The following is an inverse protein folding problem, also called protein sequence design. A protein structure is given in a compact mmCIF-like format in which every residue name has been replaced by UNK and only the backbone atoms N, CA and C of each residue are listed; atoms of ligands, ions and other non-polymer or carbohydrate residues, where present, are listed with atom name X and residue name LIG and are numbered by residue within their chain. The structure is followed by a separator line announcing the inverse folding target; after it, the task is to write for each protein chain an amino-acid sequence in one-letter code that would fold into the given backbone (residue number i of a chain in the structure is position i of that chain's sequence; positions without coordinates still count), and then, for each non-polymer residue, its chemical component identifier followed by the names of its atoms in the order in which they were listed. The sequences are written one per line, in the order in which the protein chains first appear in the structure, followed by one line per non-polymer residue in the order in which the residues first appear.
data_IF_648378739792
#
_entry.id   IF_648378739792
#
_cell.length_a   1.000
_cell.length_b   1.000
_cell.length_c   1.000
_cell.angle_alpha   90.00
_cell.angle_beta   90.00
_cell.angle_gamma   90.00
#
_symmetry.space_group_name_H-M   'P 1'
#
loop_
_entity.id
_entity.type
_entity.pdbx_description
1 polymer ?
#
# COMPACT_ATOMS: atom_id res chain seq x y z
N UNK A 1 3.04 9.38 -6.95
CA UNK A 1 3.39 10.83 -6.60
C UNK A 1 2.43 10.52 -5.29
N UNK A 2 3.41 11.08 -3.50
CA UNK A 2 2.61 11.17 -2.74
C UNK A 2 1.61 12.42 -2.18
N UNK A 3 0.33 12.27 -1.80
CA UNK A 3 -0.23 13.74 -1.90
C UNK A 3 0.18 13.59 -0.22
N UNK A 4 -0.61 14.88 -0.12
CA UNK A 4 -0.57 14.70 1.47
C UNK A 4 -2.53 15.73 2.12
N UNK A 5 -3.30 15.32 2.66
CA UNK A 5 -4.50 15.64 2.63
C UNK A 5 -5.26 16.16 3.83
N UNK A 6 -5.76 16.75 4.01
CA UNK A 6 -6.44 17.84 5.12
C UNK A 6 -7.83 17.88 4.86
N UNK A 7 -8.85 18.13 6.03
CA UNK A 7 -10.12 17.27 6.07
C UNK A 7 -10.44 18.47 6.26
N UNK A 8 -10.10 20.18 6.45
CA UNK A 8 -10.43 21.45 6.54
C UNK A 8 -10.57 21.75 8.79
N UNK A 9 -9.46 20.86 9.19
CA UNK A 9 -9.53 20.92 10.52
C UNK A 9 -10.29 20.29 11.41
N UNK A 10 -11.12 19.32 10.69
CA UNK A 10 -12.28 18.07 11.00
C UNK A 10 -11.58 16.67 11.60
N UNK A 11 -11.93 15.92 12.68
CA UNK A 11 -11.16 14.92 12.89
C UNK A 11 -11.80 14.01 11.85
N UNK A 12 -10.56 12.98 11.53
CA UNK A 12 -11.00 12.16 10.58
C UNK A 12 -10.21 10.65 11.50
N UNK A 13 -10.99 9.70 11.21
CA UNK A 13 -10.47 8.01 11.76
C UNK A 13 -10.11 7.13 10.64
N UNK A 14 -9.04 6.24 10.69
CA UNK A 14 -8.91 5.31 9.60
C UNK A 14 -9.10 4.24 9.80
N UNK A 15 -10.53 3.99 9.26
CA UNK A 15 -10.68 2.51 9.35
C UNK A 15 -10.63 1.57 8.11
N UNK A 16 -9.87 1.83 7.24
CA UNK A 16 -9.46 0.24 6.17
C UNK A 16 -7.91 1.04 5.94
N UNK A 17 -7.26 0.12 5.43
CA UNK A 17 -5.78 0.26 4.50
C UNK A 17 -6.01 -0.84 3.54
N UNK A 18 -5.81 -0.47 2.59
CA UNK A 18 -5.74 -1.30 0.89
C UNK A 18 -7.34 -2.81 1.38
N UNK A 19 -8.08 -1.81 1.38
CA UNK A 19 -8.81 -2.36 1.24
C UNK A 19 -9.60 -4.01 2.37
N UNK A 20 -8.09 -4.09 4.14
CA UNK A 20 -8.04 -4.08 4.93
C UNK A 20 -8.78 -3.76 5.94
N UNK A 21 -9.56 -3.54 6.73
CA UNK A 21 -10.37 -3.13 7.87
C UNK A 21 -9.32 -3.15 9.43
N UNK A 22 -9.07 -1.80 9.68
CA UNK A 22 -8.05 -1.61 10.66
C UNK A 22 -9.10 -0.92 12.28
N UNK A 23 -8.75 -1.42 12.94
CA UNK A 23 -9.09 -1.50 14.26
C UNK A 23 -8.70 -0.29 15.32
N UNK A 24 -9.36 0.15 16.40
CA UNK A 24 -8.98 0.98 17.76
C UNK A 24 -8.06 2.33 17.02
N UNK A 25 -7.89 2.80 16.15
CA UNK A 25 -7.32 3.90 15.54
C UNK A 25 -7.98 5.15 15.87
N UNK A 26 -6.84 5.76 16.85
CA UNK A 26 -7.06 7.01 17.05
C UNK A 26 -7.58 8.11 16.13
N UNK A 27 -8.46 9.02 16.18
CA UNK A 27 -8.72 10.54 15.29
C UNK A 27 -7.31 11.41 15.11
N UNK A 28 -7.31 11.32 13.59
CA UNK A 28 -6.26 12.36 12.98
C UNK A 28 -6.81 13.78 12.99
N UNK A 29 -6.18 14.66 13.40
CA UNK A 29 -6.13 16.11 13.35
C UNK A 29 -4.93 16.26 12.11
N UNK A 30 -4.18 15.89 11.97
CA UNK A 30 -3.05 16.38 10.88
C UNK A 30 -3.62 16.36 9.24
N UNK A 31 -2.33 16.49 8.66
CA UNK A 31 -2.98 15.51 7.38
C UNK A 31 -2.42 14.35 6.95
N UNK A 32 -3.26 13.70 6.18
CA UNK A 32 -2.95 12.42 5.63
C UNK A 32 -2.18 12.07 4.62
N UNK A 33 -1.40 11.35 4.95
CA UNK A 33 -0.17 11.08 3.36
C UNK A 33 -0.49 9.57 3.03
N UNK A 34 -1.06 9.97 1.84
CA UNK A 34 -1.16 8.57 1.05
C UNK A 34 -0.29 8.49 -0.12
N UNK A 35 0.27 7.44 -0.31
CA UNK A 35 1.43 7.05 -1.40
C UNK A 35 0.76 6.78 -2.41
N UNK A 36 1.65 6.61 -3.48
CA UNK A 36 1.49 5.87 -4.90
C UNK A 36 0.50 4.77 -4.51
N UNK A 37 -1.15 4.37 -5.62
CA UNK A 37 -1.67 3.35 -5.39
C UNK A 37 -2.40 3.01 -3.70
N UNK A 38 -2.10 3.38 -2.96
CA UNK A 38 -2.41 3.39 -1.49
C UNK A 38 -3.45 3.34 -1.26
N UNK A 39 -4.52 2.65 -1.01
CA UNK A 39 -6.00 3.30 -0.34
C UNK A 39 -5.96 3.34 1.12
N UNK A 40 -6.69 4.08 1.51
CA UNK A 40 -6.99 4.30 2.69
C UNK A 40 -8.50 4.89 3.16
N UNK A 41 -9.17 3.99 3.76
CA UNK A 41 -10.42 4.24 3.99
C UNK A 41 -10.52 5.61 5.22
N UNK A 42 -11.52 6.61 5.31
CA UNK A 42 -11.48 7.09 6.31
C UNK A 42 -13.09 7.52 6.65
N UNK A 43 -13.15 7.42 8.28
CA UNK A 43 -14.04 8.05 9.03
C UNK A 43 -14.43 9.83 9.22
N UNK A 44 -15.52 10.17 8.60
CA UNK A 44 -15.48 11.82 9.20
C UNK A 44 -17.14 11.76 9.67
N UNK A 45 -16.74 12.63 10.95
CA UNK A 45 -18.34 12.97 11.46
C UNK A 45 -18.04 14.75 11.05
N UNK A 46 -19.48 14.27 9.99
CA UNK A 46 -20.00 15.71 9.33
C UNK A 46 -20.87 16.53 10.05
N UNK A 47 -20.38 17.78 10.25
CA UNK A 47 -21.23 18.91 10.55
C UNK A 47 -22.32 19.31 9.13
N UNK A 48 -23.36 18.81 8.92
CA UNK A 48 -24.07 19.00 8.35
C UNK A 48 -25.02 20.63 8.35
N UNK A 49 -24.44 21.65 9.36
CA UNK A 49 -24.75 23.00 8.99
C UNK A 49 -23.46 23.79 8.89
N UNK A 50 -22.71 23.31 8.28
CA UNK A 50 -21.45 24.04 7.09
C UNK A 50 -20.89 23.23 6.33
N UNK A 51 -20.54 23.95 5.15
CA UNK A 51 -19.57 23.34 4.01
C UNK A 51 -18.43 22.94 4.31
N UNK A 52 -17.72 22.11 4.22
CA UNK A 52 -16.23 21.60 4.90
C UNK A 52 -15.50 21.15 2.93
N UNK A 53 -14.07 20.85 3.28
CA UNK A 53 -13.57 20.35 2.33
C UNK A 53 -12.34 19.71 2.46
N UNK A 54 -11.91 18.90 1.63
CA UNK A 54 -10.79 18.02 1.85
C UNK A 54 -9.53 18.71 0.60
N UNK A 55 -8.94 18.91 0.89
CA UNK A 55 -7.39 19.71 0.23
C UNK A 55 -6.50 18.31 0.17
N UNK A 56 -5.65 19.27 -0.93
CA UNK A 56 -4.11 18.50 -1.01
C UNK A 56 -3.29 19.85 -0.66
N UNK A 57 -2.36 19.59 0.21
CA UNK A 57 -1.65 20.30 1.02
C UNK A 57 0.36 19.91 0.61
N UNK A 58 0.18 19.87 -0.70
CA UNK A 58 1.16 19.59 -1.63
C UNK A 58 1.73 20.91 -1.47
N UNK A 59 3.30 20.94 -1.52
CA UNK A 59 3.43 22.11 -2.02
C UNK A 59 4.04 21.87 -3.88
N UNK A 60 3.48 21.18 -4.16
CA UNK A 60 3.96 20.98 -5.74
C UNK A 60 2.65 21.60 -6.42
N UNK A 61 3.11 22.52 -7.40
CA UNK A 61 2.28 23.41 -8.22
C UNK A 61 1.13 22.05 -8.84
N UNK A 62 1.15 21.28 -9.27
CA UNK A 62 0.01 20.21 -9.73
C UNK A 62 -0.55 19.84 -8.84
N UNK A 63 -0.93 19.84 -7.78
CA UNK A 63 -1.72 19.62 -6.37
C UNK A 63 -2.32 20.75 -6.35
N UNK A 64 -1.71 22.02 -6.61
CA UNK A 64 -2.17 22.76 -5.83
C UNK A 64 -3.67 23.12 -6.59
N UNK A 65 -4.61 23.16 -5.49
CA UNK A 65 -6.33 23.62 -6.58
C UNK A 65 -7.06 22.13 -6.82
N UNK A 66 -6.24 21.39 -5.64
CA UNK A 66 -6.69 20.02 -5.74
C UNK A 66 -8.01 20.33 -4.28
N UNK A 67 -9.26 20.55 -4.51
CA UNK A 67 -9.96 20.71 -3.57
C UNK A 67 -11.47 19.73 -3.99
N UNK A 68 -11.77 18.68 -2.82
CA UNK A 68 -13.30 18.33 -3.21
C UNK A 68 -13.90 19.07 -2.30
N UNK A 69 -14.64 19.36 -2.32
CA UNK A 69 -16.11 20.13 -1.52
C UNK A 69 -16.89 19.33 -0.96
N UNK A 70 -17.56 19.50 0.19
CA UNK A 70 -18.70 19.00 0.57
C UNK A 70 -19.71 19.64 0.92
N UNK A 71 -21.03 19.70 -0.28
CA UNK A 71 -22.09 20.65 0.59
C UNK A 71 -23.04 19.63 0.97
N UNK A 72 -23.29 20.01 2.44
CA UNK A 72 -24.47 18.93 2.94
C UNK A 72 -25.47 19.53 2.15
N UNK A 73 -26.62 18.41 1.91
CA UNK A 73 -28.42 18.61 1.20
C UNK A 73 -28.80 19.17 2.27
N UNK A 74 -29.16 20.13 1.95
CA UNK A 74 -30.58 20.93 2.99
C UNK A 74 -31.15 20.04 3.35
N UNK A 75 -31.23 19.54 4.06
CA UNK A 75 -32.12 18.50 4.69
C UNK A 75 -33.56 19.61 5.28
N UNK A 76 -35.00 19.79 4.36
CA UNK A 76 -35.80 20.31 5.46
C UNK A 76 -36.15 19.74 6.43
N UNK A 77 -36.25 20.87 7.41
CA UNK A 77 -36.41 20.84 8.43
C UNK A 77 -37.03 20.29 9.56
N UNK A 78 -37.96 19.05 8.82
CA UNK A 78 -39.10 18.50 9.38
C UNK A 78 -38.34 17.17 9.51
N UNK A 79 -37.66 16.87 9.06
CA UNK A 79 -36.81 15.65 9.26
C UNK A 79 -35.40 15.46 10.05
N UNK A 80 -35.87 15.41 11.96
CA UNK A 80 -34.82 15.22 13.01
C UNK A 80 -34.69 13.66 12.76
N UNK A 81 -34.06 13.72 11.44
CA UNK A 81 -33.37 12.11 11.82
C UNK A 81 -32.58 11.82 13.29
N UNK A 82 -32.91 10.94 13.65
CA UNK A 82 -31.90 10.47 14.72
C UNK A 82 -31.03 9.71 14.41
N UNK A 83 -29.98 10.66 14.92
CA UNK A 83 -28.32 10.32 14.90
C UNK A 83 -28.51 8.56 15.88
N UNK A 84 -28.90 7.66 15.38
CA UNK A 84 -28.24 6.51 16.27
C UNK A 84 -26.47 6.77 16.08
N UNK A 85 -26.44 7.27 17.68
CA UNK A 85 -25.11 6.90 18.17
C UNK A 85 -24.57 5.74 18.41
N UNK A 86 -24.17 5.29 17.71
CA UNK A 86 -23.60 3.94 17.59
C UNK A 86 -22.20 4.72 18.69
N UNK A 87 -22.57 4.33 19.81
CA UNK A 87 -21.63 4.29 20.68
C UNK A 87 -20.88 2.80 20.42
N UNK A 88 -19.97 3.00 19.35
CA UNK A 88 -18.80 2.08 19.69
C UNK A 88 -17.93 2.83 20.98
N UNK A 89 -17.90 1.63 21.77
CA UNK A 89 -16.91 1.69 22.98
C UNK A 89 -15.95 1.92 22.42
N UNK A 90 -15.12 2.97 22.23
CA UNK A 90 -14.18 3.22 22.17
C UNK A 90 -13.06 3.46 23.35
N UNK A 91 -12.76 1.69 23.62
CA UNK A 91 -11.91 1.94 24.88
C UNK A 91 -10.70 3.04 24.28
N UNK A 92 -10.49 3.88 25.31
CA UNK A 92 -9.37 4.73 25.25
C UNK A 92 -8.31 4.02 25.54
N UNK A 93 -7.63 2.91 25.02
CA UNK A 93 -6.29 2.95 24.69
C UNK A 93 -6.25 1.78 24.47
N UNK A 94 -7.09 0.90 23.33
CA UNK A 94 -6.57 0.59 22.46
C UNK A 94 -5.15 0.28 21.41
N UNK A 95 -4.51 -0.63 21.50
CA UNK A 95 -3.46 -0.25 20.14
C UNK A 95 -4.24 -0.70 18.92
N UNK A 96 -3.94 0.16 17.57
CA UNK A 96 -4.29 -0.19 16.65
C UNK A 96 -3.97 -1.52 15.82
N UNK A 97 -4.53 -2.22 15.16
CA UNK A 97 -4.55 -3.75 14.74
C UNK A 97 -5.40 -3.99 13.46
N UNK A 98 -5.00 -4.68 12.91
CA UNK A 98 -6.06 -5.50 11.87
C UNK A 98 -5.81 -6.90 12.04
N UNK A 99 -6.72 -7.15 10.95
CA UNK A 99 -6.54 -9.21 11.50
C UNK A 99 -5.56 -9.75 10.82
N UNK A 100 -4.85 -10.63 11.50
CA UNK A 100 -3.68 -11.01 10.63
C UNK A 100 -3.85 -11.79 9.44
N UNK A 101 -3.28 -11.82 8.74
CA UNK A 101 -2.90 -13.23 7.73
C UNK A 101 -2.75 -14.42 8.61
N UNK A 102 -1.56 -14.04 9.27
CA UNK A 102 -0.77 -15.32 10.18
C UNK A 102 -1.01 -14.84 11.73
N UNK A 103 -1.49 -15.87 12.59
CA UNK A 103 -1.98 -15.44 13.74
C UNK A 103 -0.48 -15.78 14.62
N UNK A 104 0.19 -16.36 13.76
CA UNK A 104 1.77 -16.82 14.80
C UNK A 104 2.50 -16.97 13.17
N UNK A 105 3.58 -16.65 13.43
CA UNK A 105 4.26 -16.55 12.39
C UNK A 105 5.02 -17.36 12.05
N UNK A 106 4.83 -18.65 10.69
CA UNK A 106 4.81 -19.81 10.05
C UNK A 106 6.67 -19.78 9.60
N UNK A 107 7.38 -21.04 9.71
CA UNK A 107 8.40 -21.00 9.33
C UNK A 107 8.17 -21.05 7.53
N UNK A 108 8.79 -19.81 6.75
CA UNK A 108 8.52 -19.86 5.51
C UNK A 108 9.12 -20.76 4.74
N UNK A 109 8.12 -21.76 3.33
CA UNK A 109 9.08 -22.88 2.42
C UNK A 109 9.94 -22.30 1.66
N UNK A 110 9.66 -21.24 1.34
CA UNK A 110 10.27 -20.38 0.21
C UNK A 110 11.02 -18.89 1.08
N UNK A 111 11.88 -18.31 0.62
CA UNK A 111 12.29 -17.28 1.23
C UNK A 111 13.03 -16.20 0.05
N UNK A 112 12.64 -14.77 -0.18
CA UNK A 112 13.23 -14.05 -1.37
C UNK A 112 13.75 -12.36 -0.48
N UNK A 113 15.08 -12.18 -1.04
CA UNK A 113 15.64 -10.99 -0.81
C UNK A 113 15.67 -10.42 -1.89
N UNK A 114 14.82 -8.66 -1.90
CA UNK A 114 15.08 -8.27 -3.12
C UNK A 114 15.19 -6.72 -2.54
N UNK A 115 16.72 -6.38 -3.38
CA UNK A 115 17.71 -5.45 -3.01
C UNK A 115 16.58 -4.37 -4.02
N UNK A 116 16.12 -3.62 -3.86
CA UNK A 116 15.95 -2.50 -4.61
C UNK A 116 16.47 -0.95 -4.63
N UNK A 117 17.15 -1.04 -5.98
CA UNK A 117 18.53 -0.22 -6.80
C UNK A 117 18.01 0.78 -7.57
N UNK A 118 18.78 1.69 -7.80
CA UNK A 118 18.68 2.59 -8.61
C UNK A 118 20.26 2.54 -9.12
N UNK A 119 20.16 2.81 -11.00
CA UNK A 119 21.62 3.09 -11.26
C UNK A 119 21.45 4.03 -12.92
N UNK A 120 22.50 4.50 -13.54
CA UNK A 120 22.57 5.09 -14.42
C UNK A 120 22.91 3.71 -15.72
N UNK A 121 21.85 3.78 -16.83
CA UNK A 121 22.22 2.95 -17.63
C UNK A 121 22.40 3.81 -19.09
N UNK A 122 22.48 3.23 -19.95
CA UNK A 122 22.81 4.13 -21.15
C UNK A 122 21.92 5.32 -21.38
N UNK A 123 22.26 5.66 -20.42
CA UNK A 123 21.26 7.32 -20.97
C UNK A 123 19.83 7.73 -20.26
N UNK A 124 19.95 6.65 -19.89
CA UNK A 124 18.49 6.59 -18.66
C UNK A 124 18.70 6.14 -17.06
N UNK A 125 17.93 6.64 -16.23
CA UNK A 125 17.59 6.62 -14.84
C UNK A 125 17.16 4.76 -15.11
N UNK A 126 18.14 3.76 -14.60
CA UNK A 126 17.63 2.41 -14.31
C UNK A 126 16.63 2.16 -13.07
N UNK A 127 15.67 1.75 -12.61
CA UNK A 127 15.50 1.01 -11.38
C UNK A 127 15.64 -0.69 -11.09
N UNK A 128 15.98 -1.19 -10.34
CA UNK A 128 16.83 -2.34 -10.40
C UNK A 128 15.92 -3.30 -9.09
N UNK A 129 16.14 -4.66 -9.26
CA UNK A 129 15.89 -5.41 -8.20
C UNK A 129 16.86 -6.71 -8.16
N UNK A 130 17.77 -6.76 -7.15
CA UNK A 130 18.97 -7.01 -7.25
C UNK A 130 20.19 -6.80 -8.41
N UNK A 131 20.08 -5.85 -9.09
CA UNK A 131 20.66 -4.77 -9.83
C UNK A 131 20.46 -5.87 -11.15
N UNK A 132 19.27 -5.98 -11.62
CA UNK A 132 18.47 -6.61 -12.75
C UNK A 132 17.34 -5.77 -13.06
N UNK A 133 16.96 -5.47 -14.09
CA UNK A 133 15.81 -4.90 -14.61
C UNK A 133 14.94 -5.80 -14.96
N UNK A 134 13.64 -5.51 -15.68
CA UNK A 134 12.70 -6.46 -15.75
C UNK A 134 12.79 -6.50 -17.36
N UNK A 135 12.54 -7.49 -18.15
CA UNK A 135 12.54 -9.18 -17.67
C UNK A 135 13.77 -9.84 -17.38
N UNK A 136 14.80 -9.67 -17.01
CA UNK A 136 16.00 -10.89 -16.74
C UNK A 136 16.10 -10.76 -14.97
N UNK A 137 15.26 -9.68 -14.53
CA UNK A 137 14.69 -9.89 -12.92
C UNK A 137 14.44 -11.40 -12.26
N UNK A 138 14.79 -12.19 -11.55
CA UNK A 138 15.08 -13.35 -10.90
C UNK A 138 12.73 -13.80 -10.47
N UNK A 139 12.31 -14.37 -11.28
CA UNK A 139 10.83 -14.10 -10.66
C UNK A 139 10.74 -15.14 -9.67
N UNK A 140 9.51 -14.95 -8.60
CA UNK A 140 9.57 -15.61 -7.57
C UNK A 140 8.60 -16.92 -7.67
N UNK A 141 9.88 -18.15 -7.79
CA UNK A 141 8.88 -19.18 -8.52
C UNK A 141 7.94 -19.71 -6.93
N UNK A 142 6.69 -20.09 -7.39
CA UNK A 142 6.05 -21.08 -5.91
C UNK A 142 5.03 -22.05 -6.46
N UNK A 143 4.52 -23.02 -5.45
CA UNK A 143 3.41 -23.33 -5.60
C UNK A 143 2.50 -22.84 -5.08
N UNK A 144 1.13 -23.33 -5.29
CA UNK A 144 0.03 -23.23 -4.39
C UNK A 144 0.19 -23.62 -2.89
N UNK A 145 -0.33 -23.17 -2.40
CA UNK A 145 0.11 -23.35 -0.23
C UNK A 145 0.95 -22.94 0.05
N UNK A 146 2.35 -22.97 -1.00
CA UNK A 146 3.75 -22.30 0.07
C UNK A 146 3.44 -21.11 0.53
N UNK A 147 4.49 -20.98 1.93
CA UNK A 147 4.52 -19.52 2.51
C UNK A 147 5.77 -19.10 1.92
N UNK A 148 5.06 -17.71 1.89
CA UNK A 148 6.71 -17.25 1.35
C UNK A 148 6.88 -16.10 2.01
N UNK A 149 7.79 -15.65 2.07
CA UNK A 149 8.87 -14.81 2.92
C UNK A 149 9.28 -13.88 1.62
N UNK A 150 9.59 -12.21 1.79
CA UNK A 150 9.98 -11.47 0.92
C UNK A 150 10.84 -10.50 2.05
N UNK A 151 11.73 -10.29 1.70
CA UNK A 151 13.03 -9.41 2.18
C UNK A 151 12.93 -7.96 1.00
N UNK A 152 12.75 -7.09 1.35
CA UNK A 152 12.35 -5.54 0.62
C UNK A 152 13.48 -4.57 1.33
N UNK A 153 14.90 -4.55 0.59
CA UNK A 153 16.03 -3.31 1.27
C UNK A 153 15.90 -2.34 0.08
N UNK A 154 15.86 -1.05 0.87
CA UNK A 154 16.04 0.22 -0.13
C UNK A 154 17.28 0.57 -0.13
N UNK A 155 18.17 0.33 -1.16
CA UNK A 155 19.30 0.63 -0.98
C UNK A 155 19.59 2.10 -2.01
N UNK A 156 18.54 2.60 -2.74
CA UNK A 156 18.51 3.93 -3.07
C UNK A 156 17.91 5.09 -2.89
N UNK A 157 18.46 5.99 -3.34
CA UNK A 157 17.74 7.42 -2.95
C UNK A 157 16.46 7.83 -3.13
N UNK A 158 15.49 6.90 -3.46
CA UNK A 158 14.05 6.97 -3.99
C UNK A 158 13.22 6.23 -3.51
N UNK A 159 11.65 6.84 -2.55
CA UNK A 159 10.62 5.80 -2.34
C UNK A 159 10.51 4.63 -3.64
N UNK A 160 10.17 3.60 -2.93
CA UNK A 160 10.03 2.82 -3.97
C UNK A 160 8.26 1.88 -2.87
N UNK A 161 7.43 2.68 -3.95
CA UNK A 161 6.17 1.96 -3.54
C UNK A 161 5.98 0.57 -4.04
N UNK A 162 6.27 -0.85 -3.46
CA UNK A 162 6.21 -1.84 -4.13
C UNK A 162 5.11 -2.66 -3.57
N UNK A 163 4.29 -3.10 -4.96
CA UNK A 163 2.87 -3.75 -5.18
C UNK A 163 3.09 -5.17 -5.92
N UNK A 164 2.38 -5.72 -4.80
CA UNK A 164 2.47 -7.40 -4.86
C UNK A 164 0.50 -7.59 -5.69
N UNK A 165 0.43 -7.72 -6.61
CA UNK A 165 -0.99 -8.34 -7.72
C UNK A 165 -1.23 -9.47 -6.87
N UNK A 166 -2.58 -9.88 -7.68
CA UNK A 166 -3.46 -11.06 -6.68
C UNK A 166 -3.09 -11.88 -5.51
N UNK A 167 -2.34 -10.81 -4.61
CA UNK A 167 -2.16 -11.48 -2.83
C UNK A 167 -2.37 -10.00 -2.09
N UNK A 168 -2.14 -10.40 -0.73
CA UNK A 168 -2.06 -9.67 0.51
C UNK A 168 -0.99 -10.38 1.12
N UNK A 169 -0.25 -9.44 1.77
CA UNK A 169 1.13 -9.84 2.56
C UNK A 169 0.82 -9.22 4.14
N UNK A 170 1.07 -9.94 4.93
CA UNK A 170 1.74 -9.25 6.15
C UNK A 170 2.95 -8.59 6.50
N UNK A 171 3.03 -7.47 6.55
CA UNK A 171 4.33 -7.18 7.41
C UNK A 171 4.72 -7.58 8.76
N UNK A 172 6.17 -8.23 8.89
CA UNK A 172 5.94 -9.04 9.95
C UNK A 172 7.45 -8.10 10.03
N UNK A 173 7.94 -7.81 9.88
CA UNK A 173 9.33 -6.73 10.02
C UNK A 173 9.61 -5.14 9.60
N UNK A 174 10.21 -4.86 10.29
CA UNK A 174 10.77 -3.34 9.61
C UNK A 174 12.30 -2.82 10.08
N UNK A 175 13.21 -3.09 9.19
CA UNK A 175 14.52 -2.49 9.91
C UNK A 175 15.31 -3.60 10.94
N UNK A 176 14.64 -5.02 10.66
CA UNK A 176 15.09 -5.98 11.53
C UNK A 176 14.58 -5.96 12.42
N UNK A 177 13.50 -5.40 13.13
CA UNK A 177 12.82 -5.43 14.30
C UNK A 177 11.39 -5.72 13.86
N UNK A 178 10.88 -6.53 14.90
CA UNK A 178 9.88 -7.30 14.46
C UNK A 178 8.85 -6.53 14.66
N UNK A 179 7.99 -6.26 14.03
CA UNK A 179 6.59 -5.68 14.78
C UNK A 179 4.81 -6.49 15.53
N UNK A 180 4.98 -5.71 16.38
CA UNK A 180 3.83 -6.18 17.38
C UNK A 180 2.57 -6.38 17.10
N UNK A 181 2.45 -5.09 16.22
CA UNK A 181 0.94 -5.61 15.40
C UNK A 181 1.16 -5.38 13.96
N UNK A 182 1.13 -6.59 13.26
CA UNK A 182 1.78 -6.68 11.84
C UNK A 182 0.29 -5.97 10.83
N UNK A 183 0.70 -5.39 10.31
CA UNK A 183 -0.05 -4.69 9.57
C UNK A 183 -0.68 -5.80 7.58
N UNK A 184 -2.02 -5.65 7.14
CA UNK A 184 -1.82 -6.41 6.01
C UNK A 184 -2.58 -5.53 4.84
N UNK A 185 -1.51 -5.64 4.29
CA UNK A 185 -1.19 -4.73 2.85
C UNK A 185 -1.13 -6.03 1.34
N UNK A 186 -1.35 -4.85 0.84
CA UNK A 186 -1.11 -5.42 -1.21
C UNK A 186 0.21 -4.37 -1.49
N UNK A 187 0.83 -3.26 -0.85
CA UNK A 187 1.13 -2.18 -1.24
C UNK A 187 2.18 -1.95 0.26
N UNK A 188 3.25 -1.34 -0.16
CA UNK A 188 4.44 -0.92 0.67
C UNK A 188 5.09 -0.29 0.34
N UNK A 189 5.38 1.02 0.79
CA UNK A 189 6.13 2.32 0.38
C UNK A 189 7.73 1.89 1.01
N UNK A 190 8.94 1.62 0.87
CA UNK A 190 10.38 1.11 1.33
C UNK A 190 10.69 2.10 0.78
N UNK A 191 10.87 2.99 2.01
CA UNK A 191 11.89 4.63 1.78
C UNK A 191 13.29 4.16 1.50
N UNK A 192 14.02 5.48 1.34
CA UNK A 192 15.41 5.53 1.63
C UNK A 192 16.10 5.12 3.02
N UNK A 193 16.99 3.64 2.74
CA UNK A 193 17.47 3.19 4.11
C UNK A 193 16.60 2.27 4.81
N UNK A 194 15.59 2.14 4.13
CA UNK A 194 14.33 1.57 5.13
C UNK A 194 14.46 -0.58 4.77
N UNK A 195 14.28 -0.92 5.50
CA UNK A 195 13.97 -2.37 4.82
C UNK A 195 12.76 -2.91 5.39
N UNK A 196 11.66 -4.39 4.94
CA UNK A 196 10.68 -4.50 5.60
C UNK A 196 10.94 -6.43 4.79
N UNK A 197 9.81 -7.00 5.95
CA UNK A 197 10.12 -8.60 5.51
C UNK A 197 8.67 -8.27 5.72
N UNK A 198 8.23 -8.85 4.59
CA UNK A 198 6.68 -9.41 4.50
C UNK A 198 6.73 -10.91 4.21
N UNK A 199 5.40 -11.06 4.50
CA UNK A 199 4.90 -12.73 4.12
C UNK A 199 3.77 -12.98 3.71
N UNK A 200 3.48 -14.15 2.71
CA UNK A 200 2.04 -14.22 2.51
C UNK A 200 2.02 -15.63 2.08
N UNK A 201 0.78 -16.32 1.63
CA UNK A 201 0.45 -17.41 1.34
C UNK A 201 0.34 -17.68 -0.34
N UNK A 202 0.59 -18.41 -0.67
CA UNK A 202 0.42 -18.40 -2.31
C UNK A 202 -0.83 -19.52 -2.69
N UNK A 203 -1.89 -18.64 -2.46
CA UNK A 203 -3.23 -19.24 -2.94
C UNK A 203 -4.20 -18.59 -3.78
N UNK A 204 -3.92 -17.82 -4.90
CA UNK A 204 -4.24 -17.57 -5.86
C UNK A 204 -3.34 -18.07 -7.44
N UNK A 205 -3.35 -19.25 -7.95
CA UNK A 205 -2.77 -19.57 -8.85
C UNK A 205 -2.67 -18.67 -10.02
N UNK A 206 -1.24 -18.17 -11.00
CA UNK A 206 -1.55 -17.44 -11.36
C UNK A 206 -0.22 -16.94 -12.19
N UNK A 207 -0.04 -15.98 -13.03
CA UNK A 207 1.50 -15.04 -13.22
C UNK A 207 1.09 -13.63 -12.74
N UNK A 208 1.97 -13.55 -11.40
CA UNK A 208 1.35 -11.60 -11.16
C UNK A 208 2.75 -10.55 -11.20
N UNK A 209 2.18 -9.95 -11.39
CA UNK A 209 3.38 -8.27 -11.09
C UNK A 209 3.95 -8.16 -9.88
N UNK A 210 5.19 -8.16 -9.40
CA UNK A 210 5.38 -7.83 -8.31
C UNK A 210 6.60 -6.44 -8.95
N UNK A 211 5.77 -5.28 -8.40
CA UNK A 211 6.30 -4.07 -9.22
C UNK A 211 6.37 -2.93 -8.18
N UNK A 212 7.23 -1.79 -8.48
CA UNK A 212 6.96 -0.62 -8.15
C UNK A 212 5.63 0.18 -8.52
N UNK A 213 4.82 0.58 -7.88
CA UNK A 213 3.85 1.78 -8.06
C UNK A 213 4.49 2.97 -8.71
N UNK A 214 5.70 3.40 -7.89
CA UNK A 214 5.97 4.46 -9.33
C UNK A 214 6.37 4.48 -11.14
N UNK A 215 4.95 5.00 -11.26
CA UNK A 215 5.54 4.45 -12.79
C UNK A 215 6.77 4.46 -13.44
N UNK A 216 7.68 5.16 -13.27
CA UNK A 216 9.05 6.05 -14.42
C UNK A 216 9.63 4.82 -13.56
N UNK A 217 9.64 4.36 -12.36
CA UNK A 217 10.69 2.78 -11.79
C UNK A 217 9.99 1.70 -12.05
N UNK A 218 9.09 1.50 -12.33
CA UNK A 218 8.14 0.35 -12.99
C UNK A 218 8.84 0.27 -14.60
N UNK A 219 8.30 1.09 -15.50
CA UNK A 219 9.26 1.35 -16.62
C UNK A 219 10.33 1.73 -16.93
N UNK A 220 11.62 2.01 -15.87
CA UNK A 220 12.60 1.67 -16.18
C UNK A 220 13.13 0.36 -15.03
N UNK A 221 12.54 -0.49 -15.00
CA UNK A 221 12.83 -2.08 -14.75
C UNK A 221 12.52 -2.58 -13.21
N UNK A 222 12.17 -1.73 -12.40
CA UNK A 222 11.63 -2.34 -11.11
C UNK A 222 10.30 -3.18 -10.95
N UNK A 223 10.72 -4.38 -11.44
CA UNK A 223 9.80 -5.07 -11.55
C UNK A 223 10.01 -6.88 -11.79
N UNK A 224 9.65 -7.51 -11.24
CA UNK A 224 9.53 -9.15 -11.44
C UNK A 224 8.11 -9.75 -11.43
N UNK A 225 8.35 -11.29 -11.13
CA UNK A 225 6.81 -12.07 -11.32
C UNK A 225 6.82 -12.48 -10.26
N UNK A 226 5.83 -12.86 -9.95
CA UNK A 226 5.37 -14.31 -9.02
C UNK A 226 4.48 -15.57 -9.84
N UNK A 227 5.34 -16.47 -9.80
CA UNK A 227 4.85 -17.40 -11.19
C UNK A 227 4.55 -18.98 -10.22
N UNK A 228 3.73 -19.24 -10.25
CA UNK A 228 3.07 -20.62 -10.00
C UNK A 228 3.89 -21.82 -10.62
N UNK A 229 3.75 -22.82 -10.24
CA UNK A 229 4.43 -24.13 -10.68
C UNK A 229 2.89 -24.95 -11.47
N UNK A 230 3.36 -24.76 -12.48
CA UNK A 230 2.25 -25.29 -13.48
C UNK A 230 1.59 -24.71 -13.83
N UNK A 231 1.29 -23.53 -13.98
CA UNK A 231 0.53 -22.15 -14.15
C UNK A 231 1.50 -22.42 -16.02
N UNK A 232 0.35 -21.81 -16.93
CA UNK A 232 0.34 -21.81 -18.43
C UNK A 232 0.16 -20.29 -18.23
N UNK A 233 0.19 -18.94 -18.98
CA UNK A 233 0.03 -18.02 -19.62
C UNK A 233 0.23 -18.47 -21.10
N UNK A 234 -0.94 -17.79 -21.51
CA UNK A 234 -1.16 -17.88 -23.54
C UNK A 234 -0.70 -16.37 -23.72
N UNK A 235 -0.24 -15.84 -22.96
CA UNK A 235 0.30 -14.29 -23.16
C UNK A 235 1.47 -14.33 -23.23
N UNK A 236 2.61 -14.14 -24.39
CA UNK A 236 4.14 -13.84 -24.30
C UNK A 236 4.37 -12.39 -23.13
N UNK A 237 4.85 -12.59 -21.91
CA UNK A 237 4.74 -10.99 -21.26
C UNK A 237 6.15 -10.92 -21.70
N UNK A 238 7.78 -11.62 -22.41
CA UNK A 238 8.58 -10.90 -21.92
C UNK A 238 8.85 -10.02 -23.31
N UNK A 239 7.70 -10.13 -24.83
CA UNK A 239 8.14 -9.29 -25.44
C UNK A 239 8.30 -7.65 -25.69
N UNK A 240 7.00 -7.31 -24.34
CA UNK A 240 6.93 -6.05 -24.36
C UNK A 240 6.55 -5.73 -22.69
N UNK A 241 7.70 -6.15 -22.08
CA UNK A 241 8.05 -5.94 -20.68
C UNK A 241 8.16 -4.79 -20.39
N UNK A 242 7.94 -4.42 -19.29
CA UNK A 242 7.83 -2.64 -18.57
C UNK A 242 7.29 -1.81 -19.12
N UNK A 243 5.56 -2.21 -19.29
CA UNK A 243 4.94 -1.27 -19.69
C UNK A 243 3.61 -1.32 -18.20
N UNK A 244 3.93 -0.21 -17.77
CA UNK A 244 2.78 -0.12 -16.26
C UNK A 244 1.87 -0.16 -17.04
N UNK A 245 0.66 -0.68 -15.82
CA UNK A 245 -0.90 -1.11 -15.86
C UNK A 245 -1.13 1.15 -16.01
#
# INVERSE_FOLDING_TARGET
RKHFLRFNGEPYRIVGIDGNPIYNTNPGTEHLEIGPSERIDVELTIDNTKQWQIESVDDNSAAENMVVKVIPKNIDEDNQSKTTETKDDVTENGTQYMDPIFKEIPTPDIEYDMLLGASMGMGNMEFTINEEIFPETEPFEVKEGDIVKATLINDSRFDHPMHLHGHYFQIIAKDGQKLDNPMVKDLINVKPGESYEIMFKADNPGLWAFHCHDLNHAAGGMMTTLEYQGYYSPFDIHENGNEPE
#
